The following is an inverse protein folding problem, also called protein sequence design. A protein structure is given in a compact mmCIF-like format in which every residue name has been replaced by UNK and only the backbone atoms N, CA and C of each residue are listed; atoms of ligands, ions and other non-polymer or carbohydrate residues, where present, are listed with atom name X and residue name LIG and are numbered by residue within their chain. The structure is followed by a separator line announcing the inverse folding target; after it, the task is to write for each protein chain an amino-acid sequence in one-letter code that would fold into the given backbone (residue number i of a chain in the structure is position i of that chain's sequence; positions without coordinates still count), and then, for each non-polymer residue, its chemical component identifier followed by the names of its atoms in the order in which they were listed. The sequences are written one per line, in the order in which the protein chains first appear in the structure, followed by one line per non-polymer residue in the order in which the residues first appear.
data_IF_668185235456
#
_entry.id   IF_668185235456
#
_cell.length_a   1.000
_cell.length_b   1.000
_cell.length_c   1.000
_cell.angle_alpha   90.00
_cell.angle_beta   90.00
_cell.angle_gamma   90.00
#
_symmetry.space_group_name_H-M   'P 1'
#
loop_
_entity.id
_entity.type
_entity.pdbx_description
1 polymer ?
#
# COMPACT_ATOMS: atom_id res chain seq x y z
N UNK A 1 34.55 25.65 -15.56
CA UNK A 1 34.43 26.57 -14.88
C UNK A 1 33.67 27.16 -14.27
N UNK A 2 32.51 26.55 -14.35
CA UNK A 2 30.69 26.83 -13.45
C UNK A 2 30.25 25.55 -12.69
N UNK A 3 31.05 24.68 -12.52
CA UNK A 3 30.61 23.60 -11.52
C UNK A 3 31.74 24.18 -10.01
N UNK A 4 32.78 24.68 -10.88
CA UNK A 4 33.86 25.34 -9.50
C UNK A 4 33.36 26.16 -8.61
N UNK A 5 32.07 27.31 -8.99
CA UNK A 5 31.78 28.23 -8.62
C UNK A 5 30.76 27.85 -7.36
N UNK A 6 30.29 26.65 -7.79
CA UNK A 6 28.96 26.31 -6.99
C UNK A 6 29.70 25.47 -5.88
N UNK A 7 30.90 24.97 -6.30
CA UNK A 7 31.47 24.35 -4.69
C UNK A 7 31.91 24.98 -3.75
N UNK A 8 31.96 26.16 -4.35
CA UNK A 8 32.76 26.85 -3.01
C UNK A 8 32.09 28.16 -2.88
N UNK A 9 30.75 28.10 -3.11
CA UNK A 9 29.74 28.82 -2.29
C UNK A 9 29.27 28.21 -1.06
N UNK A 10 29.08 26.73 -1.27
CA UNK A 10 28.72 25.44 -0.34
C UNK A 10 29.64 26.11 1.13
N UNK A 11 30.92 25.85 0.60
CA UNK A 11 31.69 25.63 1.32
C UNK A 11 32.18 27.08 2.09
N UNK A 12 31.96 28.22 1.77
CA UNK A 12 31.79 29.40 2.62
C UNK A 12 30.57 29.70 3.65
N UNK A 13 29.08 28.76 2.85
CA UNK A 13 28.34 29.04 4.10
C UNK A 13 28.27 28.58 4.81
N UNK A 14 29.02 27.07 4.60
CA UNK A 14 29.58 26.16 5.96
C UNK A 14 30.52 27.03 7.28
N UNK A 15 31.70 27.86 6.67
CA UNK A 15 32.41 28.43 7.89
C UNK A 15 31.68 29.65 8.66
N UNK A 16 30.50 30.20 8.18
CA UNK A 16 29.89 31.23 8.81
C UNK A 16 29.57 31.00 10.33
N UNK A 17 29.63 29.62 10.98
CA UNK A 17 28.28 29.43 12.24
C UNK A 17 29.15 28.69 13.20
N UNK A 18 30.81 29.27 13.02
CA UNK A 18 31.64 28.37 14.17
C UNK A 18 32.69 29.65 14.52
N UNK A 19 32.15 30.44 15.63
CA UNK A 19 32.49 31.70 16.10
C UNK A 19 34.27 31.17 16.58
N UNK A 20 35.21 32.74 16.24
CA UNK A 20 35.90 32.35 16.03
C UNK A 20 37.05 31.45 17.02
N UNK A 21 37.90 30.52 16.00
CA UNK A 21 38.89 29.65 16.56
C UNK A 21 40.66 30.21 15.37
N UNK A 22 41.50 30.31 16.19
CA UNK A 22 42.12 30.69 14.81
C UNK A 22 42.70 29.54 13.91
N UNK A 23 43.09 30.47 12.56
CA UNK A 23 43.45 30.35 11.45
C UNK A 23 44.99 29.53 11.67
N UNK A 24 45.06 28.23 11.73
CA UNK A 24 46.47 27.38 11.56
C UNK A 24 46.26 25.98 11.45
N UNK A 25 45.04 25.42 10.70
CA UNK A 25 44.82 24.38 10.41
C UNK A 25 43.72 23.96 9.38
N UNK A 26 43.94 24.90 8.01
CA UNK A 26 43.03 24.50 7.19
C UNK A 26 43.17 23.39 6.30
N UNK A 27 44.44 22.55 6.33
CA UNK A 27 44.54 21.48 5.99
C UNK A 27 43.63 20.23 6.53
N UNK A 28 43.59 20.20 7.92
CA UNK A 28 42.87 19.35 8.40
C UNK A 28 41.65 19.39 8.44
N UNK A 29 41.10 20.60 8.18
CA UNK A 29 39.59 20.75 7.92
C UNK A 29 39.10 20.60 6.51
N UNK A 30 40.06 20.83 5.45
CA UNK A 30 40.12 20.05 3.87
C UNK A 30 40.08 18.44 3.87
N UNK A 31 41.09 18.40 4.86
CA UNK A 31 40.46 16.38 4.79
C UNK A 31 39.53 15.95 5.36
N UNK A 32 39.01 16.44 6.75
CA UNK A 32 37.84 16.26 7.79
C UNK A 32 36.80 16.37 6.42
N UNK A 33 36.78 17.75 5.92
CA UNK A 33 35.72 17.94 5.27
C UNK A 33 35.53 16.97 3.54
N UNK A 34 37.03 16.84 3.23
CA UNK A 34 37.28 15.48 1.98
C UNK A 34 36.52 14.58 2.39
N UNK A 35 36.70 13.89 3.55
CA UNK A 35 36.21 12.16 4.56
C UNK A 35 34.52 12.50 4.27
N UNK A 36 34.08 13.96 4.65
CA UNK A 36 32.72 13.91 4.98
C UNK A 36 31.77 13.98 3.64
N UNK A 37 32.72 14.26 2.39
CA UNK A 37 32.61 14.45 1.30
C UNK A 37 32.22 13.61 0.49
N UNK A 38 32.99 12.12 0.93
CA UNK A 38 33.19 10.82 0.61
C UNK A 38 31.87 9.93 0.32
N UNK A 39 30.87 10.47 1.41
CA UNK A 39 29.65 9.43 1.53
C UNK A 39 28.96 9.80 0.64
N UNK A 40 29.46 9.99 -0.95
CA UNK A 40 28.62 9.54 -1.82
C UNK A 40 28.06 8.47 -1.91
N UNK A 41 26.81 7.63 -2.18
CA UNK A 41 26.55 6.61 -2.20
C UNK A 41 27.28 5.78 -3.63
N UNK A 42 27.87 4.86 -3.56
CA UNK A 42 28.61 4.64 -5.16
C UNK A 42 27.15 3.89 -6.08
N UNK A 43 27.15 4.53 -6.70
CA UNK A 43 25.75 4.81 -7.67
C UNK A 43 26.76 3.93 -8.67
N UNK A 44 25.78 2.73 -9.63
CA UNK A 44 25.97 2.28 -10.69
C UNK A 44 24.93 1.84 -11.62
N UNK A 45 25.02 1.36 -12.70
CA UNK A 45 23.86 0.30 -13.48
C UNK A 45 24.60 -0.61 -14.16
N UNK A 46 23.48 -1.47 -13.63
CA UNK A 46 23.49 -3.36 -14.25
C UNK A 46 22.32 -3.64 -15.18
N UNK A 47 23.13 -3.68 -16.44
CA UNK A 47 22.02 -3.68 -17.86
C UNK A 47 21.24 -2.52 -17.77
N UNK A 48 19.32 -3.00 -17.61
CA UNK A 48 18.91 -1.74 -17.60
C UNK A 48 18.55 -1.28 -16.33
N UNK A 49 19.24 -1.97 -15.02
CA UNK A 49 18.87 -1.14 -13.68
C UNK A 49 20.40 -0.17 -12.99
N UNK A 50 19.43 0.80 -12.31
CA UNK A 50 20.34 1.91 -11.84
C UNK A 50 20.78 0.78 -9.88
N UNK A 51 21.21 1.35 -9.60
CA UNK A 51 21.41 0.95 -8.42
C UNK A 51 22.80 2.16 -7.23
N UNK A 52 22.52 2.13 -5.74
CA UNK A 52 23.26 2.66 -5.35
C UNK A 52 24.40 1.27 -4.28
N UNK A 53 25.14 1.94 -3.48
CA UNK A 53 25.61 1.13 -1.89
C UNK A 53 24.79 1.52 -1.05
N UNK A 54 24.64 0.51 -0.49
CA UNK A 54 24.09 0.98 1.13
C UNK A 54 25.37 1.55 1.82
N UNK A 55 25.18 1.75 3.06
CA UNK A 55 25.92 1.93 4.10
C UNK A 55 26.71 0.39 4.59
N UNK A 56 25.59 -0.24 4.79
CA UNK A 56 26.00 -1.82 4.93
C UNK A 56 26.90 -2.05 3.99
N UNK A 57 27.27 -1.88 3.09
CA UNK A 57 27.87 -2.14 1.64
C UNK A 57 26.81 -3.03 0.96
N UNK A 58 25.99 -3.22 0.97
CA UNK A 58 24.53 -4.18 0.15
C UNK A 58 24.26 -2.88 -0.80
N UNK A 59 23.35 -3.70 -1.93
CA UNK A 59 22.91 -3.01 -2.95
C UNK A 59 21.41 -2.74 -3.10
N UNK A 60 21.32 -1.90 -3.38
CA UNK A 60 19.81 -0.77 -3.49
C UNK A 60 19.94 -0.59 -4.83
N UNK A 61 18.78 -1.35 -5.78
CA UNK A 61 17.91 -1.06 -6.72
C UNK A 61 17.28 0.39 -6.62
N UNK A 62 17.95 1.39 -7.39
CA UNK A 62 17.28 2.77 -7.34
C UNK A 62 16.83 3.07 -8.76
N UNK A 63 16.79 2.43 -9.54
CA UNK A 63 15.60 2.82 -10.69
C UNK A 63 16.40 1.32 -12.17
N UNK A 64 14.87 1.88 -13.27
CA UNK A 64 15.26 0.90 -14.30
C UNK A 64 15.07 1.69 -15.31
N UNK A 65 15.47 1.44 -16.89
CA UNK A 65 15.50 1.84 -18.34
C UNK A 65 13.87 1.44 -18.31
N UNK A 66 12.92 2.64 -18.73
CA UNK A 66 11.67 2.84 -19.01
C UNK A 66 11.06 2.07 -20.04
N UNK A 67 11.56 1.85 -20.95
CA UNK A 67 11.34 1.24 -22.49
C UNK A 67 11.76 -0.58 -22.17
N UNK A 68 11.87 -0.71 -20.97
CA UNK A 68 12.13 -2.52 -20.68
C UNK A 68 10.65 -3.37 -20.61
N UNK A 69 10.75 -4.55 -21.45
CA UNK A 69 9.78 -4.94 -20.96
C UNK A 69 9.52 -6.02 -19.74
N UNK A 70 10.84 -6.67 -19.50
CA UNK A 70 11.54 -7.74 -18.84
C UNK A 70 12.43 -7.28 -17.77
N UNK A 71 13.06 -7.71 -16.88
CA UNK A 71 13.94 -7.79 -15.85
C UNK A 71 14.36 -8.78 -14.62
N UNK A 72 15.26 -9.18 -14.76
CA UNK A 72 16.16 -9.69 -13.42
C UNK A 72 16.96 -9.22 -12.86
N UNK A 73 16.35 -8.98 -11.53
CA UNK A 73 17.64 -8.57 -10.78
C UNK A 73 18.59 -9.56 -10.19
N UNK A 74 19.62 -9.02 -10.36
CA UNK A 74 20.73 -10.40 -9.68
C UNK A 74 20.97 -10.21 -8.30
N UNK A 75 20.75 -11.52 -7.79
CA UNK A 75 21.25 -11.62 -6.44
C UNK A 75 22.33 -11.16 -5.76
N UNK A 76 23.20 -10.67 -6.59
CA UNK A 76 24.41 -10.00 -6.44
C UNK A 76 25.19 -8.99 -7.53
N UNK A 77 25.65 -7.64 -7.59
CA UNK A 77 26.50 -7.09 -8.03
C UNK A 77 27.73 -6.71 -7.22
N UNK A 78 28.24 -6.93 -8.51
CA UNK A 78 30.23 -6.30 -8.11
C UNK A 78 30.70 -7.16 -6.28
N UNK A 79 30.14 -8.37 -6.23
CA UNK A 79 29.99 -9.53 -5.19
C UNK A 79 29.30 -8.60 -3.68
N UNK A 80 28.27 -8.15 -4.16
CA UNK A 80 27.58 -7.19 -2.91
C UNK A 80 26.10 -7.85 -3.04
N UNK A 81 25.34 -8.22 -2.26
CA UNK A 81 23.99 -8.82 -2.17
C UNK A 81 23.28 -7.32 -2.48
N UNK A 82 22.12 -7.67 -3.39
CA UNK A 82 21.38 -7.18 -3.34
C UNK A 82 20.40 -7.50 -2.62
N UNK A 83 20.08 -6.63 -1.73
CA UNK A 83 18.83 -6.81 -0.49
C UNK A 83 17.99 -6.01 -0.79
N UNK A 84 17.65 -4.37 -1.42
CA UNK A 84 16.60 -3.86 -1.59
C UNK A 84 16.26 -3.02 -2.52
N UNK A 85 14.86 -2.92 -2.97
CA UNK A 85 14.55 -2.26 -4.14
C UNK A 85 14.30 -0.71 -3.42
N UNK A 86 14.80 -0.24 -4.20
CA UNK A 86 14.29 1.36 -3.22
C UNK A 86 12.84 2.09 -3.69
N UNK A 87 12.97 3.02 -3.03
CA UNK A 87 11.77 3.61 -3.29
C UNK A 87 11.64 4.21 -5.00
N UNK A 88 10.05 4.22 -5.48
CA UNK A 88 10.37 4.34 -6.58
C UNK A 88 11.33 3.88 -7.99
N UNK A 89 11.41 3.02 -7.65
CA UNK A 89 12.81 2.37 -8.84
C UNK A 89 12.03 1.55 -9.92
N UNK A 90 11.04 1.02 -10.22
CA UNK A 90 10.14 0.88 -11.44
C UNK A 90 9.01 1.76 -11.41
N UNK A 91 8.83 3.11 -10.94
CA UNK A 91 7.67 3.92 -10.91
C UNK A 91 7.46 4.04 -12.74
N UNK A 92 6.42 4.06 -12.81
CA UNK A 92 5.74 4.52 -14.25
C UNK A 92 6.71 3.41 -15.21
N UNK A 93 7.16 2.37 -15.05
CA UNK A 93 7.88 1.21 -16.24
C UNK A 93 6.72 1.02 -16.39
N UNK A 94 5.69 1.30 -17.23
CA UNK A 94 4.68 1.08 -18.29
C UNK A 94 4.50 0.25 -18.91
N UNK A 95 6.25 -0.12 -19.56
CA UNK A 95 5.97 -1.24 -20.67
C UNK A 95 6.04 -2.56 -19.79
N UNK A 96 6.69 -2.69 -18.62
CA UNK A 96 7.13 -3.94 -17.69
C UNK A 96 5.97 -4.60 -17.61
N UNK A 97 6.45 -6.04 -17.82
CA UNK A 97 5.40 -6.98 -17.58
C UNK A 97 5.43 -7.79 -17.05
N UNK A 98 7.24 -8.08 -16.73
CA UNK A 98 7.75 -8.88 -15.48
C UNK A 98 8.78 -8.21 -14.90
N UNK A 99 8.94 -9.14 -13.80
CA UNK A 99 10.33 -8.79 -13.09
C UNK A 99 10.33 -10.01 -11.74
N UNK A 100 11.67 -10.62 -12.08
CA UNK A 100 12.29 -11.65 -11.43
C UNK A 100 13.11 -10.65 -9.94
N UNK A 101 12.63 -11.21 -8.85
CA UNK A 101 13.49 -10.27 -7.79
C UNK A 101 14.10 -11.70 -6.87
N UNK A 102 15.24 -11.85 -6.56
CA UNK A 102 16.16 -12.66 -5.66
C UNK A 102 15.45 -12.88 -4.53
N UNK A 103 15.70 -13.92 -3.70
CA UNK A 103 15.44 -14.12 -2.96
C UNK A 103 15.96 -13.25 -1.47
N UNK A 104 17.60 -12.93 -1.89
CA UNK A 104 18.14 -11.66 -0.93
C UNK A 104 17.71 -10.29 -1.28
N UNK A 105 16.21 -10.47 -1.50
CA UNK A 105 15.83 -8.88 -1.32
C UNK A 105 14.89 -9.18 -0.16
N UNK A 106 14.83 -8.51 1.39
CA UNK A 106 14.44 -8.13 1.90
C UNK A 106 13.52 -6.92 1.99
N UNK A 107 13.79 -5.30 1.59
CA UNK A 107 13.06 -4.58 1.54
C UNK A 107 12.46 -4.24 -0.39
N UNK A 108 11.19 -3.42 -0.24
CA UNK A 108 10.76 -3.14 -1.41
C UNK A 108 10.25 -2.19 -0.99
N UNK A 109 10.32 -0.63 -1.33
CA UNK A 109 10.97 1.02 -0.89
C UNK A 109 9.00 1.02 -1.63
N UNK A 110 8.36 2.03 -0.63
CA UNK A 110 6.79 2.79 -1.36
C UNK A 110 7.17 3.24 -2.90
N UNK A 111 6.24 3.24 -3.48
CA UNK A 111 5.70 3.36 -4.87
C UNK A 111 6.89 2.64 -5.93
N UNK A 112 7.55 1.79 -5.48
CA UNK A 112 8.08 0.64 -6.11
C UNK A 112 8.17 0.28 -7.64
N UNK A 113 6.93 0.11 -7.85
CA UNK A 113 6.23 -0.74 -8.84
C UNK A 113 4.82 0.30 -9.14
N UNK A 114 4.94 1.54 -8.89
CA UNK A 114 3.55 2.55 -8.94
C UNK A 114 3.55 2.97 -10.52
N UNK A 115 2.14 2.19 -10.98
CA UNK A 115 2.30 2.76 -12.33
C UNK A 115 2.98 1.91 -13.50
N UNK A 116 3.10 0.90 -13.10
CA UNK A 116 3.58 -0.59 -13.95
C UNK A 116 2.52 -0.94 -14.33
N UNK A 117 2.27 -0.51 -15.65
CA UNK A 117 0.64 -0.32 -16.20
C UNK A 117 0.49 -1.81 -16.96
N UNK A 118 1.31 -1.98 -17.32
CA UNK A 118 1.66 -3.95 -18.00
C UNK A 118 2.05 -4.91 -16.79
N UNK A 119 2.35 -4.73 -15.75
CA UNK A 119 2.99 -5.37 -15.39
C UNK A 119 1.85 -6.60 -14.65
N UNK A 120 1.77 -8.01 -15.47
CA UNK A 120 0.83 -9.06 -15.03
C UNK A 120 1.42 -10.02 -14.00
N UNK A 121 2.17 -9.78 -13.44
CA UNK A 121 2.44 -10.54 -11.89
C UNK A 121 3.82 -10.52 -11.54
N UNK A 122 4.09 -10.91 -10.03
CA UNK A 122 4.80 -10.40 -9.64
C UNK A 122 4.96 -11.11 -8.34
N UNK A 123 6.44 -12.08 -7.64
CA UNK A 123 6.85 -12.45 -6.99
C UNK A 123 7.16 -12.30 -5.77
N UNK A 124 6.65 -11.49 -4.66
CA UNK A 124 7.42 -10.89 -3.04
C UNK A 124 8.27 -12.01 -2.68
N UNK A 125 9.22 -12.15 -2.35
CA UNK A 125 10.23 -12.52 -2.03
C UNK A 125 10.02 -13.02 -0.19
N UNK A 126 10.21 -14.50 0.14
CA UNK A 126 9.70 -14.30 1.72
C UNK A 126 10.86 -13.56 2.78
N UNK A 127 12.04 -12.74 2.14
CA UNK A 127 12.76 -11.88 3.31
C UNK A 127 11.48 -10.80 3.32
N UNK A 128 10.56 -10.38 2.82
CA UNK A 128 9.99 -9.02 2.69
C UNK A 128 8.67 -9.14 3.76
N UNK A 129 8.94 -7.94 4.53
CA UNK A 129 7.92 -7.65 5.90
C UNK A 129 6.64 -7.07 6.00
N UNK A 130 6.40 -5.97 4.45
CA UNK A 130 5.57 -4.95 4.56
C UNK A 130 4.99 -5.05 2.78
N UNK A 131 3.81 -4.87 2.26
CA UNK A 131 4.22 -4.38 1.30
C UNK A 131 3.70 -2.70 1.71
N UNK A 132 4.63 -1.77 1.41
CA UNK A 132 4.74 -0.59 1.74
C UNK A 132 3.70 0.48 1.05
N UNK A 133 3.94 1.38 1.19
CA UNK A 133 3.17 2.60 0.90
C UNK A 133 2.90 2.38 -0.75
N UNK A 134 1.48 2.59 -1.37
CA UNK A 134 1.21 2.41 -2.90
C UNK A 134 2.48 1.72 -4.02
N UNK A 135 2.89 0.89 -3.10
CA UNK A 135 3.88 -0.10 -3.42
C UNK A 135 3.60 -0.37 -5.09
N UNK A 136 2.33 -0.86 -5.12
CA UNK A 136 1.75 -1.64 -6.13
C UNK A 136 0.40 -0.44 -6.86
N UNK A 137 0.20 0.60 -6.57
CA UNK A 137 -0.80 1.67 -7.25
C UNK A 137 -0.57 1.60 -8.53
N UNK A 138 -1.89 1.74 -9.02
CA UNK A 138 -1.86 1.50 -10.84
C UNK A 138 -1.59 0.54 -11.72
N UNK A 139 -1.45 -0.25 -10.78
CA UNK A 139 -0.50 -1.92 -11.78
C UNK A 139 -1.72 -2.23 -12.23
N UNK A 140 -2.51 -1.44 -13.00
CA UNK A 140 -3.73 -2.27 -13.62
C UNK A 140 -3.88 -3.53 -14.43
N UNK A 141 -2.76 -3.94 -14.84
CA UNK A 141 -2.65 -5.36 -15.69
C UNK A 141 -2.20 -6.34 -14.38
N UNK A 142 -2.28 -6.53 -13.47
CA UNK A 142 -1.98 -7.66 -12.46
C UNK A 142 -2.83 -8.22 -11.88
N UNK A 143 -2.52 -9.24 -12.20
CA UNK A 143 -3.62 -10.25 -12.27
C UNK A 143 -4.02 -10.85 -11.16
N UNK A 144 -2.41 -11.26 -10.33
CA UNK A 144 -2.66 -12.35 -9.26
C UNK A 144 -1.31 -11.46 -8.75
N UNK A 145 -0.76 -11.76 -7.02
CA UNK A 145 0.49 -11.36 -6.42
C UNK A 145 0.05 -12.79 -5.36
N UNK A 146 1.32 -12.93 -4.87
CA UNK A 146 1.86 -13.88 -3.78
C UNK A 146 1.87 -13.13 -3.20
N UNK A 147 1.57 -13.11 -1.68
CA UNK A 147 2.00 -12.29 -0.19
C UNK A 147 2.58 -13.25 0.24
N UNK A 148 4.06 -13.17 1.19
CA UNK A 148 4.45 -14.74 1.42
C UNK A 148 4.38 -14.29 2.56
N UNK A 149 4.36 -15.23 3.58
CA UNK A 149 4.39 -15.43 5.19
C UNK A 149 5.48 -14.56 6.42
N UNK A 150 5.61 -13.86 5.11
CA UNK A 150 6.86 -12.84 6.16
C UNK A 150 6.18 -11.48 5.85
N UNK A 151 5.50 -11.20 5.62
CA UNK A 151 4.70 -10.11 5.78
C UNK A 151 3.72 -9.84 6.64
N UNK A 152 3.93 -8.44 7.27
CA UNK A 152 3.04 -8.21 8.87
C UNK A 152 2.03 -7.27 8.24
N UNK A 153 1.80 -6.61 7.24
CA UNK A 153 0.94 -5.62 7.00
C UNK A 153 0.92 -4.85 5.37
N UNK A 154 -0.37 -4.92 5.23
CA UNK A 154 -0.23 -3.86 3.70
C UNK A 154 -0.89 -2.71 4.10
N UNK A 155 0.28 -1.69 3.31
CA UNK A 155 0.41 -0.96 3.74
C UNK A 155 -0.91 0.50 3.22
N UNK A 156 -0.80 1.46 3.03
CA UNK A 156 -2.03 2.61 2.27
C UNK A 156 -2.04 2.46 1.10
N UNK A 157 -2.79 2.26 0.30
CA UNK A 157 -2.85 1.91 -1.20
C UNK A 157 -2.04 1.16 -1.71
N UNK A 158 -1.56 0.68 -1.22
CA UNK A 158 -0.76 -0.73 -1.54
C UNK A 158 -1.11 -1.50 -3.18
N UNK A 159 -1.76 -1.69 -3.36
CA UNK A 159 -2.72 -1.90 -4.07
C UNK A 159 -4.07 -1.37 -5.00
N UNK A 160 -3.72 -0.25 -4.94
CA UNK A 160 -5.02 0.80 -5.08
C UNK A 160 -4.92 1.03 -6.82
N UNK A 161 -6.06 0.33 -7.09
CA UNK A 161 -6.12 0.67 -9.05
C UNK A 161 -5.82 -0.43 -9.48
N UNK A 162 -5.32 -1.64 -9.04
CA UNK A 162 -5.15 -2.82 -9.61
C UNK A 162 -6.64 -3.37 -10.06
N UNK A 163 -7.05 -2.93 -11.03
CA UNK A 163 -7.72 -3.29 -11.73
C UNK A 163 -8.01 -4.63 -12.41
N UNK A 164 -7.38 -5.25 -12.66
CA UNK A 164 -7.38 -6.48 -13.48
C UNK A 164 -7.39 -8.22 -12.20
N UNK A 165 -6.91 -7.25 -10.70
CA UNK A 165 -6.38 -8.53 -9.77
C UNK A 165 -8.12 -8.84 -9.31
N UNK A 166 -7.85 -10.25 -9.53
CA UNK A 166 -9.05 -11.05 -9.53
C UNK A 166 -8.64 -11.94 -8.25
N UNK A 167 -8.05 -12.40 -7.68
CA UNK A 167 -7.78 -12.94 -6.26
C UNK A 167 -6.44 -12.26 -5.16
N UNK A 168 -6.60 -12.47 -4.07
CA UNK A 168 -5.43 -11.96 -3.16
C UNK A 168 -5.25 -13.00 -2.16
N UNK A 169 -4.37 -13.85 -1.77
CA UNK A 169 -4.68 -14.26 -0.61
C UNK A 169 -3.76 -13.13 0.10
N UNK A 170 -4.11 -13.39 1.12
CA UNK A 170 -3.61 -12.83 2.23
C UNK A 170 -2.66 -13.97 3.57
N UNK A 171 -1.68 -14.19 4.09
CA UNK A 171 -1.25 -14.79 4.82
C UNK A 171 -1.93 -14.64 6.42
N UNK A 172 -1.41 -15.29 6.98
CA UNK A 172 -1.73 -15.52 8.58
C UNK A 172 -0.80 -14.43 9.34
N UNK A 173 0.35 -14.15 8.56
CA UNK A 173 0.87 -13.30 9.32
C UNK A 173 0.33 -11.71 9.32
N UNK A 174 -0.09 -11.42 8.31
CA UNK A 174 -1.25 -9.90 8.33
C UNK A 174 -1.81 -9.44 9.31
N UNK A 175 -1.50 -8.71 10.28
CA UNK A 175 -2.42 -7.77 11.12
C UNK A 175 -3.23 -6.87 10.50
N UNK A 176 -2.86 -6.61 9.91
CA UNK A 176 -3.02 -4.71 9.36
C UNK A 176 -3.59 -4.63 7.83
N UNK A 177 -4.72 -4.08 7.69
CA UNK A 177 -4.77 -3.43 6.20
C UNK A 177 -5.17 -2.49 6.24
N UNK A 178 -4.01 -1.32 5.55
CA UNK A 178 -4.49 0.10 6.11
C UNK A 178 -5.38 0.51 5.01
N UNK A 179 -5.40 1.92 4.94
CA UNK A 179 -6.44 2.34 3.60
C UNK A 179 -6.15 2.59 2.76
N UNK A 180 -7.29 2.44 1.84
CA UNK A 180 -7.02 2.04 0.47
C UNK A 180 -6.73 1.09 -0.04
N UNK A 181 -6.03 0.12 0.88
CA UNK A 181 -5.16 -0.75 0.30
C UNK A 181 -5.41 -1.54 -0.76
N UNK A 182 -6.78 -1.94 -1.26
CA UNK A 182 -7.36 -2.47 -2.11
C UNK A 182 -8.24 -1.66 -3.16
N UNK A 183 -8.68 -0.58 -2.84
CA UNK A 183 -9.43 0.78 -3.24
C UNK A 183 -9.07 0.51 -4.96
N UNK A 184 -10.44 0.64 -5.68
CA UNK A 184 -11.16 0.30 -7.26
C UNK A 184 -9.79 -0.73 -7.86
N UNK A 185 -9.90 -2.30 -7.10
CA UNK A 185 -9.34 -3.40 -7.68
C UNK A 185 -11.23 -4.20 -8.02
N UNK A 186 -11.17 -3.78 -9.14
CA UNK A 186 -12.33 -3.64 -9.91
C UNK A 186 -12.68 -5.53 -10.36
N UNK A 187 -11.47 -6.08 -10.18
CA UNK A 187 -11.99 -7.67 -11.18
C UNK A 187 -11.71 -8.31 -9.86
N UNK A 188 -11.58 -7.50 -8.38
CA UNK A 188 -11.45 -8.10 -7.37
C UNK A 188 -13.03 -9.20 -6.59
N UNK A 189 -13.14 -10.55 -6.85
CA UNK A 189 -14.40 -11.18 -6.89
C UNK A 189 -14.92 -11.85 -5.52
N UNK A 190 -13.82 -12.26 -4.81
CA UNK A 190 -13.82 -12.59 -3.40
C UNK A 190 -12.56 -12.34 -2.46
N UNK A 191 -13.09 -12.70 -1.02
CA UNK A 191 -11.70 -12.33 -0.35
C UNK A 191 -12.05 -12.76 0.90
N UNK A 192 -11.31 -13.55 1.91
CA UNK A 192 -10.80 -14.19 2.93
C UNK A 192 -10.07 -13.08 3.62
N UNK A 193 -10.55 -12.76 5.20
CA UNK A 193 -9.40 -11.94 5.26
C UNK A 193 -9.39 -13.15 7.05
N UNK A 194 -7.95 -12.83 6.88
CA UNK A 194 -7.30 -14.18 8.12
C UNK A 194 -7.42 -13.67 9.34
N UNK A 195 -7.98 -14.77 10.19
CA UNK A 195 -8.07 -14.73 11.95
C UNK A 195 -6.88 -13.73 12.95
N UNK A 196 -5.56 -13.10 12.38
CA UNK A 196 -4.61 -12.50 12.46
C UNK A 196 -4.97 -11.27 12.33
N UNK A 197 -6.09 -10.72 11.35
CA UNK A 197 -6.32 -9.57 11.06
C UNK A 197 -6.94 -8.83 12.04
N UNK A 198 -6.80 -7.66 12.75
CA UNK A 198 -7.19 -6.65 13.74
C UNK A 198 -7.90 -5.60 13.35
N UNK A 199 -7.14 -5.10 11.93
CA UNK A 199 -7.54 -3.76 11.42
C UNK A 199 -7.83 -3.75 10.37
N UNK A 200 -9.06 -2.90 9.85
CA UNK A 200 -9.12 -2.70 8.32
C UNK A 200 -9.63 -1.33 8.02
N UNK A 201 -8.80 -0.49 7.13
CA UNK A 201 -8.27 0.91 7.29
C UNK A 201 -9.81 1.68 6.17
N UNK A 202 -9.58 2.74 6.33
CA UNK A 202 -11.06 3.32 5.82
C UNK A 202 -10.36 3.15 4.11
N UNK A 203 -11.78 2.71 3.90
CA UNK A 203 -11.66 2.63 2.07
C UNK A 203 -10.74 1.51 1.39
N UNK A 204 -11.16 0.70 2.39
CA UNK A 204 -9.49 -0.32 1.79
C UNK A 204 -10.42 -1.51 0.66
N UNK A 205 -11.65 -1.10 0.87
CA UNK A 205 -11.94 -2.38 -0.36
C UNK A 205 -12.84 -1.17 -1.57
N UNK A 206 -13.08 -0.13 -0.96
CA UNK A 206 -13.71 0.75 -1.86
C UNK A 206 -13.61 0.89 -3.55
N UNK A 207 -14.51 0.75 -4.01
CA UNK A 207 -14.85 0.98 -6.04
C UNK A 207 -14.49 -0.52 -6.00
N UNK A 208 -14.50 -2.03 -4.98
CA UNK A 208 -13.97 -3.29 -5.93
C UNK A 208 -15.76 -3.90 -6.19
N UNK A 209 -15.88 -3.19 -7.40
CA UNK A 209 -17.53 -3.32 -8.10
C UNK A 209 -17.90 -4.68 -8.37
N UNK A 210 -16.66 -5.66 -8.47
CA UNK A 210 -17.02 -7.23 -8.39
C UNK A 210 -17.30 -7.99 -7.63
N UNK A 211 -16.59 -6.97 -6.36
CA UNK A 211 -16.28 -8.07 -5.17
C UNK A 211 -17.65 -8.53 -4.77
N UNK A 212 -18.32 -10.03 -4.87
CA UNK A 212 -19.46 -11.08 -4.35
C UNK A 212 -19.42 -10.70 -3.08
N UNK A 213 -18.56 -11.48 -2.77
CA UNK A 213 -18.15 -11.89 -1.10
C UNK A 213 -16.71 -11.71 -0.53
N UNK A 214 -16.92 -11.39 0.83
CA UNK A 214 -15.32 -11.25 1.95
C UNK A 214 -16.27 -11.63 2.84
N UNK A 215 -15.19 -12.52 3.71
CA UNK A 215 -15.17 -12.99 4.93
C UNK A 215 -14.54 -12.12 5.80
N UNK A 216 -15.17 -11.24 7.06
CA UNK A 216 -14.29 -10.71 8.06
C UNK A 216 -14.28 -11.29 9.30
N UNK A 217 -13.11 -12.06 9.78
CA UNK A 217 -13.02 -12.98 11.12
C UNK A 217 -13.34 -12.17 12.56
N UNK A 218 -13.80 -12.50 13.58
CA UNK A 218 -14.04 -11.78 14.80
C UNK A 218 -13.50 -11.08 15.07
N UNK A 219 -11.23 -11.61 15.09
CA UNK A 219 -10.49 -10.60 15.42
C UNK A 219 -10.63 -9.19 14.93
N UNK A 220 -11.38 -8.96 13.66
CA UNK A 220 -11.16 -7.35 13.16
C UNK A 220 -12.19 -6.74 14.28
N UNK A 221 -11.62 -5.64 14.88
CA UNK A 221 -12.65 -4.73 16.31
C UNK A 221 -12.73 -3.49 15.14
N UNK A 222 -11.98 -3.49 14.05
CA UNK A 222 -12.36 -2.05 13.64
C UNK A 222 -12.38 -2.32 12.04
N UNK A 223 -13.66 -1.80 11.23
CA UNK A 223 -13.55 -1.43 10.12
C UNK A 223 -13.84 0.12 9.64
N UNK A 224 -12.76 0.95 9.01
CA UNK A 224 -12.83 2.12 9.19
C UNK A 224 -14.37 2.61 7.75
N UNK A 225 -14.07 3.82 7.73
CA UNK A 225 -15.30 4.35 7.07
C UNK A 225 -15.15 4.29 5.41
N UNK A 226 -16.42 3.89 5.07
CA UNK A 226 -16.24 4.01 3.10
C UNK A 226 -15.26 2.19 2.50
N UNK A 227 -15.13 1.56 3.57
CA UNK A 227 -14.22 0.59 3.54
C UNK A 227 -14.76 -0.37 2.21
N UNK A 228 -16.42 -0.29 2.17
CA UNK A 228 -16.81 -1.18 1.10
C UNK A 228 -17.72 -0.33 0.31
N UNK A 229 -17.35 1.05 0.31
CA UNK A 229 -18.30 1.91 -0.69
C UNK A 229 -18.14 1.62 -2.01
N UNK A 230 -19.44 1.46 -2.85
CA UNK A 230 -19.74 1.54 -4.10
C UNK A 230 -19.21 -0.21 -4.50
N UNK A 231 -19.08 -0.74 -3.53
CA UNK A 231 -18.68 -2.99 -3.93
C UNK A 231 -20.34 -3.22 -4.46
N UNK A 232 -20.89 -2.49 -5.27
CA UNK A 232 -22.05 -3.09 -6.04
C UNK A 232 -22.33 -4.50 -6.17
N UNK A 233 -21.59 -5.30 -6.48
CA UNK A 233 -21.53 -6.71 -6.87
C UNK A 233 -21.60 -7.41 -5.32
N UNK A 234 -21.67 -6.98 -4.51
CA UNK A 234 -21.46 -7.74 -3.18
C UNK A 234 -22.97 -7.64 -2.26
N UNK A 235 -23.33 -9.21 -1.88
CA UNK A 235 -24.85 -9.53 -2.20
C UNK A 235 -24.51 -9.92 -0.49
N UNK A 236 -23.40 -10.36 0.22
CA UNK A 236 -23.83 -10.61 1.86
C UNK A 236 -22.41 -10.37 2.28
N UNK A 237 -22.72 -9.67 3.17
CA UNK A 237 -21.67 -9.89 4.22
C UNK A 237 -21.88 -9.92 5.75
N UNK A 238 -20.65 -10.73 6.59
CA UNK A 238 -21.60 -10.79 7.87
C UNK A 238 -20.55 -9.25 8.79
N UNK A 239 -21.10 -9.10 9.94
CA UNK A 239 -20.43 -7.59 10.37
C UNK A 239 -19.52 -8.04 11.54
N UNK A 240 -18.46 -8.75 12.18
CA UNK A 240 -18.34 -9.23 13.32
C UNK A 240 -19.17 -9.01 15.04
N UNK A 241 -18.95 -9.28 15.64
CA UNK A 241 -19.46 -9.03 16.94
C UNK A 241 -18.20 -8.39 17.79
N UNK A 242 -17.17 -7.88 17.37
CA UNK A 242 -16.16 -7.19 18.30
C UNK A 242 -16.30 -6.17 17.28
N UNK A 243 -17.04 -5.53 16.16
CA UNK A 243 -17.13 -4.32 15.75
C UNK A 243 -18.14 -3.23 16.69
N UNK A 244 -17.72 -2.37 16.89
CA UNK A 244 -18.60 -1.33 17.56
C UNK A 244 -19.22 -0.32 17.00
N UNK A 245 -18.99 0.43 15.90
CA UNK A 245 -19.29 0.96 15.23
C UNK A 245 -19.38 0.60 13.71
N UNK A 246 -20.66 1.21 12.77
CA UNK A 246 -20.47 1.31 11.37
C UNK A 246 -20.13 2.58 11.23
N UNK A 247 -19.12 2.80 10.04
CA UNK A 247 -18.52 4.61 10.04
C UNK A 247 -19.44 5.17 8.69
N UNK A 248 -19.52 6.21 8.83
CA UNK A 248 -19.78 6.62 7.36
C UNK A 248 -19.50 5.97 6.10
N UNK A 249 -20.52 6.02 5.91
CA UNK A 249 -20.59 5.44 4.13
C UNK A 249 -19.97 4.36 4.16
N UNK A 250 -19.78 3.18 5.03
CA UNK A 250 -19.24 1.60 5.25
C UNK A 250 -19.67 1.00 4.04
N UNK A 251 -21.19 0.89 3.80
CA UNK A 251 -21.63 0.17 2.76
C UNK A 251 -22.88 1.49 1.71
N UNK A 252 -22.12 2.43 1.22
CA UNK A 252 -22.95 2.98 0.48
C UNK A 252 -22.61 2.53 -0.88
N UNK A 253 -23.78 2.61 -1.31
CA UNK A 253 -23.41 2.48 -2.68
C UNK A 253 -23.89 0.32 -3.12
N UNK A 254 -23.60 -0.05 -2.05
CA UNK A 254 -23.63 -1.90 -2.01
C UNK A 254 -24.85 -2.19 -2.59
N UNK A 255 -25.05 -1.98 -3.78
CA UNK A 255 -26.30 -2.16 -4.87
C UNK A 255 -26.65 -3.43 -4.65
N UNK A 256 -26.21 -4.46 -4.93
CA UNK A 256 -26.42 -6.16 -4.62
C UNK A 256 -26.91 -6.09 -3.15
N UNK A 257 -26.59 -5.73 -2.29
CA UNK A 257 -26.79 -6.21 -0.72
C UNK A 257 -27.97 -6.22 -0.31
N UNK A 258 -28.63 -7.53 -0.04
CA UNK A 258 -29.89 -7.35 -0.23
C UNK A 258 -30.13 -7.34 1.14
N UNK A 259 -29.56 -7.96 2.20
CA UNK A 259 -29.51 -8.47 3.68
C UNK A 259 -28.34 -8.08 4.70
N UNK A 260 -28.11 -6.92 5.88
CA UNK A 260 -27.43 -6.86 6.97
C UNK A 260 -27.95 -7.33 8.25
N UNK A 261 -27.42 -7.64 9.13
CA UNK A 261 -27.40 -7.85 10.42
C UNK A 261 -26.45 -7.62 10.86
N UNK A 262 -26.53 -6.17 11.53
CA UNK A 262 -26.07 -5.75 12.71
C UNK A 262 -25.82 -6.41 13.96
N UNK A 263 -24.94 -6.33 14.45
CA UNK A 263 -24.72 -7.28 15.88
C UNK A 263 -24.68 -6.22 17.16
N UNK A 264 -25.25 -6.56 17.93
CA UNK A 264 -25.53 -6.27 19.45
C UNK A 264 -24.57 -5.57 20.15
N UNK A 265 -23.09 -5.88 19.47
CA UNK A 265 -22.07 -4.79 19.72
C UNK A 265 -22.19 -3.07 19.16
N UNK A 266 -22.71 -2.89 17.94
CA UNK A 266 -22.93 -1.93 17.37
C UNK A 266 -23.47 -0.56 18.05
N UNK A 267 -22.93 0.36 18.58
CA UNK A 267 -23.91 1.44 19.55
C UNK A 267 -24.12 2.58 18.22
N UNK A 268 -23.53 2.94 17.34
CA UNK A 268 -23.11 3.75 16.34
C UNK A 268 -23.30 3.66 14.98
N UNK A 269 -24.24 4.20 13.96
CA UNK A 269 -24.05 3.93 12.20
C UNK A 269 -24.09 4.94 12.09
N UNK A 270 -22.96 5.70 11.60
CA UNK A 270 -22.80 6.86 11.18
C UNK A 270 -23.50 7.61 9.38
N UNK A 271 -22.88 8.52 9.25
CA UNK A 271 -23.93 8.90 8.34
C UNK A 271 -23.72 8.07 6.50
N UNK A 272 -24.88 7.82 6.27
CA UNK A 272 -24.90 7.43 4.46
C UNK A 272 -24.13 6.17 4.95
N UNK A 273 -24.11 5.31 5.98
CA UNK A 273 -23.18 4.11 6.14
C UNK A 273 -24.08 3.09 4.94
N UNK A 274 -25.69 3.03 4.59
CA UNK A 274 -26.11 2.08 3.57
C UNK A 274 -26.90 3.14 2.88
N UNK A 275 -26.15 4.11 2.43
CA UNK A 275 -26.85 5.13 1.26
C UNK A 275 -27.09 4.76 -0.19
N UNK A 276 -28.24 4.07 -0.97
CA UNK A 276 -28.12 3.56 -2.28
C UNK A 276 -27.87 2.21 -2.24
N UNK A 277 -28.02 0.97 -1.36
CA UNK A 277 -28.44 0.18 -1.26
C UNK A 277 -29.48 -0.21 -1.71
N UNK A 278 -29.54 -0.20 -2.80
CA UNK A 278 -31.07 -0.46 -3.81
C UNK A 278 -31.34 -1.88 -3.84
N UNK A 279 -31.02 -2.77 -3.27
CA UNK A 279 -31.35 -4.11 -2.92
C UNK A 279 -31.74 -4.34 -1.40
N UNK A 280 -31.04 -3.91 -0.52
CA UNK A 280 -31.43 -3.97 1.09
C UNK A 280 -33.38 -3.83 1.10
N UNK A 281 -33.63 -5.18 1.72
CA UNK A 281 -35.03 -5.33 1.86
C UNK A 281 -35.07 -5.78 3.49
N UNK A 282 -33.63 -6.09 4.03
CA UNK A 282 -33.76 -7.07 5.26
C UNK A 282 -32.70 -6.33 5.97
N UNK A 283 -32.79 -5.93 7.02
CA UNK A 283 -32.20 -5.03 8.13
C UNK A 283 -32.40 -4.93 9.66
N UNK A 284 -31.58 -6.31 10.03
CA UNK A 284 -32.05 -5.91 11.59
C UNK A 284 -31.03 -4.81 12.29
N UNK A 285 -31.46 -4.15 13.08
CA UNK A 285 -30.96 -3.18 14.03
C UNK A 285 -31.30 -3.46 15.55
N UNK A 286 -29.68 -3.69 16.20
CA UNK A 286 -30.36 -4.27 17.66
C UNK A 286 -30.79 -2.93 18.74
N UNK A 287 -31.45 -3.37 19.88
CA UNK A 287 -32.06 -1.80 21.15
C UNK A 287 -30.76 -1.62 20.93
N UNK A 288 -29.34 -1.80 21.30
CA UNK A 288 -27.53 -1.04 21.42
C UNK A 288 -27.72 0.03 20.76
N UNK A 289 -28.05 0.27 19.10
CA UNK A 289 -27.76 0.96 18.57
C UNK A 289 -28.89 2.21 18.88
N UNK A 290 -27.96 3.23 19.82
CA UNK A 290 -28.70 4.34 20.23
C UNK A 290 -27.92 6.18 19.21
N UNK A 291 -27.60 5.73 18.28
CA UNK A 291 -26.94 7.07 17.82
C UNK A 291 -26.71 6.16 16.14
N UNK A 292 -27.82 7.31 15.45
CA UNK A 292 -28.37 6.56 13.58
C UNK A 292 -27.94 8.38 13.31
N UNK A 293 -26.95 8.47 12.59
CA UNK A 293 -26.67 10.02 11.79
C UNK A 293 -27.75 9.81 10.84
N UNK A 294 -26.86 11.06 9.89
CA UNK A 294 -28.34 11.21 8.75
C UNK A 294 -27.80 10.38 7.43
N UNK A 295 -28.93 10.60 6.34
CA UNK A 295 -29.19 9.58 5.68
C UNK A 295 -29.02 7.94 5.19
N UNK A 296 -28.38 7.96 6.73
CA UNK A 296 -28.14 5.96 7.11
C UNK A 296 -29.05 4.92 5.76
N UNK A 297 -30.12 4.94 6.30
CA UNK A 297 -31.12 4.12 4.67
C UNK A 297 -31.70 5.09 3.51
N UNK A 298 -31.08 6.21 3.35
CA UNK A 298 -31.40 6.87 1.93
C UNK A 298 -31.06 5.92 0.69
N UNK A 299 -32.69 5.97 0.40
CA UNK A 299 -32.84 5.60 -1.34
C UNK A 299 -32.46 3.88 -1.28
N UNK A 300 -33.14 3.29 -0.66
CA UNK A 300 -33.03 1.82 0.25
C UNK A 300 -34.33 1.33 0.40
N UNK A 301 -35.01 0.03 -0.36
CA UNK A 301 -36.11 -0.60 -0.03
C UNK A 301 -36.44 -0.90 1.42
N UNK A 302 -35.59 -0.76 2.14
CA UNK A 302 -36.25 -1.42 3.32
C UNK A 302 -36.51 -0.18 4.65
N UNK A 303 -36.56 1.84 4.05
CA UNK A 303 -37.16 2.62 4.61
C UNK A 303 -38.64 3.01 4.16
N UNK A 304 -38.59 2.46 3.00
CA UNK A 304 -40.00 2.50 1.96
C UNK A 304 -40.66 1.97 2.44
N UNK A 305 -40.21 0.63 3.22
CA UNK A 305 -41.10 -0.38 3.55
C UNK A 305 -42.01 -0.43 4.89
N UNK A 306 -41.18 0.31 5.78
CA UNK A 306 -41.85 1.13 7.05
C UNK A 306 -42.16 2.02 6.86
#
# INVERSE_FOLDING_TARGET
MKLWKKVLAAVTAGVLCVGSVGVTDLQGVLESAGTMLTASAEEGTYGNLSYGVTNAGEIEITGCNMGVTSVEIPAEIDRKPVTSIGNNAFRDCTSLTEVKIPDSVINIGDYAFYGCTSLTGITIPDGVTSVGFQTFSGCISLKEIAIPDSVKSIENNAFYGCASLTEVVIPNSVTRIYSGAFYKCTSLIEMTIPDSVTYIGECAFCGCTNLKKIVVPDSVTSIGGSTFYGCTSLTEITIPDSVTNIWSSTFRGCSSLTKITIPDSVTSIGDSAFYSCTSLTEVTIPDGVTNIEGFVFTNTPWLIAK
#
